data_IF_127829622304
#
_entry.id   IF_127829622304
#
_cell.length_a   1.000
_cell.length_b   1.000
_cell.length_c   1.000
_cell.angle_alpha   90.00
_cell.angle_beta   90.00
_cell.angle_gamma   90.00
#
_symmetry.space_group_name_H-M   'P 1'
#
loop_
_entity.id
_entity.type
_entity.pdbx_description
1 polymer ?
#
# COMPACT_ATOMS: atom_id res chain seq x y z
N UNK A 1 -2.95 -11.60 -4.90
CA UNK A 1 -2.48 -13.01 -4.61
C UNK A 1 -3.22 -13.05 -2.90
N UNK A 2 -2.61 -12.75 -2.28
CA UNK A 2 -3.38 -12.76 -1.01
C UNK A 2 -4.78 -12.51 -0.66
N UNK A 3 -4.47 -11.66 -0.87
CA UNK A 3 -6.04 -10.39 -0.75
C UNK A 3 -7.52 -11.58 -1.60
N UNK A 4 -6.81 -12.35 -2.73
CA UNK A 4 -7.69 -13.11 -3.75
C UNK A 4 -7.80 -14.13 -3.15
N UNK A 5 -6.73 -14.78 -2.24
CA UNK A 5 -7.02 -15.81 -1.13
C UNK A 5 -7.49 -15.70 0.32
N UNK A 6 -7.94 -14.42 0.58
CA UNK A 6 -8.75 -14.62 1.81
C UNK A 6 -7.72 -14.14 2.88
N UNK A 7 -6.83 -13.78 2.35
CA UNK A 7 -5.47 -13.67 3.69
C UNK A 7 -5.47 -11.83 3.84
N UNK A 8 -6.56 -11.32 4.16
CA UNK A 8 -6.75 -9.59 4.13
C UNK A 8 -5.11 -9.09 4.90
N UNK A 9 -5.09 -9.52 5.94
CA UNK A 9 -4.01 -8.89 6.65
C UNK A 9 -2.54 -8.97 6.91
N UNK A 10 -2.53 -10.14 6.01
CA UNK A 10 -1.10 -10.28 5.30
C UNK A 10 -0.95 -9.19 4.12
N UNK A 11 -2.03 -9.31 3.10
CA UNK A 11 -2.58 -8.87 2.04
C UNK A 11 -2.19 -7.09 2.31
N UNK A 12 -2.63 -6.53 3.11
CA UNK A 12 -2.47 -5.08 4.38
C UNK A 12 -1.00 -5.04 4.57
N UNK A 13 -0.59 -6.07 5.36
CA UNK A 13 0.75 -6.24 5.55
C UNK A 13 1.93 -5.81 3.91
N UNK A 14 1.53 -6.40 3.36
CA UNK A 14 2.38 -6.40 1.95
C UNK A 14 1.79 -4.94 1.81
N UNK A 15 1.03 -4.26 1.47
CA UNK A 15 0.79 -3.42 0.63
C UNK A 15 1.25 -1.50 1.47
N UNK A 16 1.44 -1.99 2.97
CA UNK A 16 2.25 -1.12 3.72
C UNK A 16 3.66 -1.52 3.86
N UNK A 17 4.04 -2.86 3.27
CA UNK A 17 5.55 -2.57 2.98
C UNK A 17 6.10 -1.94 1.67
N UNK A 18 5.45 -2.50 0.48
CA UNK A 18 5.16 -1.63 -0.42
C UNK A 18 5.02 -0.23 -0.79
N UNK A 19 4.29 0.61 -0.27
CA UNK A 19 3.70 1.98 -0.10
C UNK A 19 5.27 3.10 0.68
N UNK A 20 5.97 2.11 1.75
CA UNK A 20 6.94 2.44 2.47
C UNK A 20 7.85 2.69 1.47
N UNK A 21 8.17 1.50 0.81
CA UNK A 21 9.04 1.18 -0.54
C UNK A 21 9.19 1.95 -1.40
N UNK A 22 8.03 2.12 -2.28
CA UNK A 22 7.99 3.10 -3.15
C UNK A 22 7.87 4.52 -2.82
N UNK A 23 7.87 5.36 -1.91
CA UNK A 23 8.10 6.40 -1.17
C UNK A 23 9.17 6.71 -0.89
N UNK A 24 10.09 5.93 -0.19
CA UNK A 24 11.98 5.98 -0.37
C UNK A 24 12.15 5.86 -1.84
N UNK A 25 11.82 4.97 -2.58
CA UNK A 25 12.26 5.24 -3.76
C UNK A 25 12.17 6.49 -4.76
N UNK A 26 10.50 7.10 -4.59
CA UNK A 26 10.61 8.20 -4.95
C UNK A 26 11.36 9.68 -4.19
N UNK A 27 11.14 9.69 -3.15
CA UNK A 27 12.08 10.96 -2.31
C UNK A 27 13.09 11.07 -1.96
N UNK A 28 13.64 9.22 -0.74
CA UNK A 28 15.02 9.66 -0.37
C UNK A 28 15.82 8.60 -1.47
N UNK A 29 15.92 7.87 -1.92
CA UNK A 29 16.77 7.37 -2.85
C UNK A 29 17.14 8.21 -3.78
N UNK A 30 16.96 9.45 -4.19
CA UNK A 30 17.50 10.35 -5.07
C UNK A 30 18.71 10.70 -4.52
N UNK A 31 18.68 11.04 -2.98
CA UNK A 31 19.48 11.70 -1.88
C UNK A 31 20.65 11.11 -1.81
N UNK A 32 20.81 9.52 -1.94
CA UNK A 32 21.37 8.88 -1.31
C UNK A 32 23.01 8.80 -2.20
N UNK A 33 23.98 8.80 -1.53
CA UNK A 33 25.26 8.82 -2.68
C UNK A 33 25.38 7.48 -2.89
N UNK A 34 24.72 6.87 -4.46
CA UNK A 34 25.12 5.79 -5.42
C UNK A 34 25.98 6.12 -6.38
N UNK A 35 26.48 5.03 -6.42
CA UNK A 35 27.32 5.21 -7.96
C UNK A 35 26.76 3.88 -9.06
N UNK A 36 26.18 4.33 -10.26
CA UNK A 36 25.80 5.39 -10.34
C UNK A 36 24.51 5.59 -9.56
N UNK A 37 24.21 7.39 -9.93
CA UNK A 37 22.97 7.65 -8.85
C UNK A 37 21.54 7.22 -9.12
N UNK A 38 20.59 7.37 -8.11
CA UNK A 38 19.66 6.58 -8.98
C UNK A 38 18.60 7.93 -9.98
N UNK A 39 18.85 7.71 -11.09
CA UNK A 39 18.04 8.27 -11.70
C UNK A 39 16.62 7.75 -11.96
N UNK A 40 15.75 8.51 -11.38
CA UNK A 40 14.03 8.07 -12.05
C UNK A 40 13.41 9.11 -12.90
N UNK A 41 13.27 8.61 -14.56
CA UNK A 41 12.26 9.49 -15.22
C UNK A 41 10.96 10.17 -14.45
N UNK A 42 10.33 11.06 -15.29
CA UNK A 42 9.07 11.37 -15.14
C UNK A 42 7.85 10.52 -15.13
N UNK A 43 7.85 9.37 -16.21
CA UNK A 43 7.25 8.25 -16.16
C UNK A 43 7.34 7.70 -14.76
N UNK A 44 8.51 7.28 -14.75
CA UNK A 44 8.86 6.22 -13.29
C UNK A 44 8.57 6.94 -11.46
N UNK A 45 8.58 8.48 -11.59
CA UNK A 45 7.80 9.34 -10.66
C UNK A 45 6.58 9.11 -10.76
N UNK A 46 5.93 9.06 -12.10
CA UNK A 46 4.06 9.15 -12.06
C UNK A 46 3.86 7.67 -11.90
N UNK A 47 4.48 6.83 -12.25
CA UNK A 47 4.02 5.23 -11.94
C UNK A 47 3.98 5.17 -10.35
N UNK A 48 5.45 5.53 -9.85
CA UNK A 48 5.54 5.22 -8.73
C UNK A 48 3.93 5.82 -7.64
N UNK A 49 3.57 7.14 -8.31
CA UNK A 49 2.80 7.73 -7.34
C UNK A 49 1.50 6.96 -7.72
N UNK A 50 1.27 6.67 -8.59
CA UNK A 50 -0.10 5.92 -9.02
C UNK A 50 0.10 4.39 -8.22
N UNK A 51 1.17 4.06 -7.95
CA UNK A 51 1.15 2.44 -7.35
C UNK A 51 0.91 2.87 -5.82
N UNK A 52 1.41 4.18 -5.34
CA UNK A 52 1.48 4.55 -3.55
C UNK A 52 -0.42 4.86 -3.51
N UNK A 53 -0.80 5.37 -4.69
CA UNK A 53 -2.48 5.40 -4.70
C UNK A 53 -3.13 4.26 -4.82
N UNK A 54 -3.23 3.65 -5.58
CA UNK A 54 -3.90 2.40 -5.59
C UNK A 54 -3.72 1.31 -4.29
N UNK A 55 -2.65 1.69 -4.04
CA UNK A 55 -2.44 0.30 -2.93
C UNK A 55 -2.83 0.85 -1.25
N UNK A 56 -3.24 2.64 -1.05
CA UNK A 56 -3.56 3.11 -0.62
C UNK A 56 -5.07 3.15 -0.01
N UNK A 57 -5.58 3.32 -1.29
CA UNK A 57 -6.97 2.89 -1.71
C UNK A 57 -7.44 1.85 -1.56
N UNK A 58 -6.70 0.82 -1.66
CA UNK A 58 -6.97 -0.65 -1.46
C UNK A 58 -6.91 -0.85 0.67
N UNK A 59 -5.72 -0.34 0.73
CA UNK A 59 -5.67 -0.54 2.56
C UNK A 59 -6.89 0.15 3.04
N UNK A 60 -7.45 0.79 2.18
CA UNK A 60 -8.37 2.26 3.03
C UNK A 60 -9.68 1.58 3.25
N UNK A 61 -10.01 0.32 1.58
CA UNK A 61 -10.87 -0.43 2.09
C UNK A 61 -11.36 -1.40 2.62
N UNK A 62 -9.97 -2.51 2.36
CA UNK A 62 -9.88 -3.56 3.70
C UNK A 62 -10.11 -2.83 4.69
N UNK A 63 -9.35 -1.73 5.21
CA UNK A 63 -9.79 -0.99 7.03
C UNK A 63 -11.33 -0.84 7.19
N UNK A 64 -12.05 -0.85 5.73
CA UNK A 64 -13.21 -0.31 5.92
C UNK A 64 -14.41 -1.20 6.15
N UNK A 65 -14.04 -2.35 5.44
CA UNK A 65 -14.79 -3.43 5.25
C UNK A 65 -14.45 -4.54 6.67
N UNK A 66 -13.04 -4.64 7.01
CA UNK A 66 -13.19 -5.16 8.07
C UNK A 66 -14.06 -3.87 9.81
N UNK A 67 -14.24 -2.79 9.56
CA UNK A 67 -14.86 -2.34 10.24
C UNK A 67 -16.72 -2.64 9.93
N UNK A 68 -17.07 -2.36 8.93
CA UNK A 68 -18.31 -3.22 8.50
C UNK A 68 -18.68 -4.37 9.46
N UNK A 69 -17.94 -5.39 8.75
CA UNK A 69 -17.92 -7.14 9.42
C UNK A 69 -18.17 -6.90 10.87
N UNK A 70 -17.13 -6.23 11.88
CA UNK A 70 -17.20 -5.74 12.82
C UNK A 70 -18.08 -5.28 13.47
N UNK A 71 -18.67 -4.15 12.94
CA UNK A 71 -20.43 -3.63 13.56
C UNK A 71 -21.47 -4.61 13.17
N UNK A 72 -21.40 -5.36 11.64
CA UNK A 72 -22.43 -6.57 11.83
C UNK A 72 -22.24 -7.54 12.62
N UNK A 73 -21.33 -7.71 13.25
CA UNK A 73 -21.19 -8.86 14.16
C UNK A 73 -21.81 -8.16 15.75
N UNK A 74 -21.86 -7.03 16.12
CA UNK A 74 -22.48 -6.46 17.05
C UNK A 74 -23.96 -6.70 16.83
N UNK A 75 -24.17 -6.30 16.13
CA UNK A 75 -26.12 -6.11 15.69
C UNK A 75 -26.93 -7.53 15.78
N UNK A 76 -26.19 -8.82 15.74
CA UNK A 76 -26.41 -9.73 15.66
C UNK A 76 -27.22 -10.64 16.92
N UNK A 77 -26.64 -10.28 18.16
CA UNK A 77 -25.94 -10.58 19.78
C UNK A 77 -27.50 -9.49 20.30
N UNK A 78 -28.58 -10.09 20.37
CA UNK A 78 -29.49 -10.21 20.85
C UNK A 78 -30.79 -10.86 20.44
#
# INVERSE_FOLDING_TARGET
VEELMGNMESAASLYAKAVRLFFFLLVEAPSLILNPPLSLTNADRMRLRNYIDILNNRKGQSRSMRMALLNCGEQTSL
#
